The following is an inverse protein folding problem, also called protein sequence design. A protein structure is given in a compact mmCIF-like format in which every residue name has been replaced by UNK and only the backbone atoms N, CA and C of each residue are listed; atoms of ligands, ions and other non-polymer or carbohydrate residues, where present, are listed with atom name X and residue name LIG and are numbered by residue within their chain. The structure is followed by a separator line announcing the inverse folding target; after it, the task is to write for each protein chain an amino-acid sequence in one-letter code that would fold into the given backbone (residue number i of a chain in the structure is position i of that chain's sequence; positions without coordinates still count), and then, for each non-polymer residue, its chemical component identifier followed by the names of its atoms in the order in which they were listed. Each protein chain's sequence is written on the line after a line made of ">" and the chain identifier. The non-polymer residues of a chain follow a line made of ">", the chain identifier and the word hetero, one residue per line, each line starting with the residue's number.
data_IF_092836187205
#
_entry.id   IF_092836187205
#
_cell.length_a   1.000
_cell.length_b   1.000
_cell.length_c   1.000
_cell.angle_alpha   90.00
_cell.angle_beta   90.00
_cell.angle_gamma   90.00
#
_symmetry.space_group_name_H-M   'P 1'
#
loop_
_entity.id
_entity.type
_entity.pdbx_description
1 polymer ?
#
# COMPACT_ATOMS: atom_id res chain seq x y z
N UNK A 1 6.76 6.77 16.52
CA UNK A 1 5.91 5.55 16.34
C UNK A 1 4.23 6.01 16.29
N UNK A 2 4.11 6.61 16.99
CA UNK A 2 2.93 6.96 17.85
C UNK A 2 2.22 7.53 16.56
N UNK A 3 2.50 8.61 15.38
CA UNK A 3 2.01 9.51 14.03
C UNK A 3 1.55 7.86 13.17
N UNK A 4 2.68 7.12 13.45
CA UNK A 4 2.37 5.98 12.42
C UNK A 4 0.89 5.38 11.94
N UNK A 5 0.54 5.32 13.68
CA UNK A 5 -0.19 4.15 13.87
C UNK A 5 -1.73 5.10 13.33
N UNK A 6 -2.00 6.32 13.83
CA UNK A 6 -2.83 7.26 13.57
C UNK A 6 -3.20 7.24 11.83
N UNK A 7 -2.25 7.33 10.92
CA UNK A 7 -2.40 7.38 9.50
C UNK A 7 -2.70 6.12 9.07
N UNK A 8 -2.24 4.98 9.66
CA UNK A 8 -3.64 3.54 9.57
C UNK A 8 -4.98 3.50 9.90
N UNK A 9 -5.16 4.11 10.89
CA UNK A 9 -6.64 4.47 11.53
C UNK A 9 -7.49 5.48 10.79
N UNK A 10 -6.59 6.31 10.44
CA UNK A 10 -7.67 7.53 9.10
C UNK A 10 -8.02 6.44 7.96
N UNK A 11 -6.95 6.04 7.55
CA UNK A 11 -6.78 5.56 6.52
C UNK A 11 -7.98 4.11 6.43
N UNK A 12 -8.03 3.23 6.95
CA UNK A 12 -9.13 2.10 7.72
C UNK A 12 -10.41 3.04 7.63
N UNK A 13 -10.74 3.84 8.50
CA UNK A 13 -11.88 4.73 8.99
C UNK A 13 -13.11 5.28 7.86
N UNK A 14 -11.01 6.10 6.55
CA UNK A 14 -12.00 6.56 5.09
C UNK A 14 -12.58 5.07 4.47
N UNK A 15 -11.63 3.90 4.87
CA UNK A 15 -11.71 2.78 3.61
C UNK A 15 -13.15 2.65 3.81
N UNK A 16 -13.31 2.59 5.02
CA UNK A 16 -15.32 1.51 5.13
C UNK A 16 -15.74 2.73 4.94
N UNK A 17 -15.82 3.82 4.29
CA UNK A 17 -17.05 4.77 4.05
C UNK A 17 -17.02 4.72 2.64
N UNK A 18 -18.70 4.39 2.02
CA UNK A 18 -19.29 3.96 0.57
C UNK A 18 -18.48 4.43 -0.53
N UNK A 19 -17.91 5.83 -0.48
CA UNK A 19 -17.68 6.45 -1.24
C UNK A 19 -16.49 6.86 -1.23
N UNK A 20 -15.37 6.13 -0.58
CA UNK A 20 -13.66 6.98 -0.26
C UNK A 20 -13.10 5.79 -1.51
N UNK A 21 -12.55 6.76 -2.17
CA UNK A 21 -11.17 6.42 -2.73
C UNK A 21 -10.17 6.69 -2.99
N UNK A 22 -9.29 6.19 -2.61
CA UNK A 22 -7.85 7.01 -2.35
C UNK A 22 -7.13 6.96 -3.59
N UNK A 23 -6.46 8.23 -3.58
CA UNK A 23 -5.63 8.39 -4.42
C UNK A 23 -4.37 7.46 -4.96
N UNK A 24 -3.65 8.04 -5.79
CA UNK A 24 -2.06 7.34 -5.71
C UNK A 24 -1.57 7.43 -4.78
N UNK A 25 -1.77 9.36 -4.59
CA UNK A 25 -0.93 9.74 -3.15
C UNK A 25 -1.22 9.29 -2.08
N UNK A 26 -2.62 9.02 -1.52
CA UNK A 26 -2.49 8.43 -0.21
C UNK A 26 -2.55 7.28 -0.30
N UNK A 27 -2.21 6.29 -1.40
CA UNK A 27 -1.98 4.52 -1.16
C UNK A 27 -0.38 4.89 -0.71
N UNK A 28 0.70 5.84 -1.53
CA UNK A 28 1.80 5.74 -1.47
C UNK A 28 2.39 6.58 0.04
N UNK A 29 1.89 7.23 0.70
CA UNK A 29 1.86 7.60 2.20
C UNK A 29 1.50 6.14 2.88
N UNK A 30 0.74 5.50 2.57
CA UNK A 30 0.26 4.27 3.94
C UNK A 30 1.16 3.30 3.51
N UNK A 31 1.83 2.67 2.21
CA UNK A 31 2.68 1.74 2.09
C UNK A 31 4.27 1.49 2.86
N UNK A 32 4.60 2.76 3.05
CA UNK A 32 5.60 2.92 4.02
C UNK A 32 5.52 3.03 5.39
N UNK A 33 4.36 3.41 5.52
CA UNK A 33 3.80 3.09 7.11
C UNK A 33 3.80 1.60 7.80
N UNK A 34 3.45 1.11 6.62
CA UNK A 34 3.22 -0.23 6.76
C UNK A 34 4.27 -1.29 6.78
N UNK A 35 5.61 -0.90 6.14
CA UNK A 35 6.92 -1.19 6.36
C UNK A 35 6.97 -0.86 7.84
N UNK A 36 7.11 0.30 8.00
CA UNK A 36 7.54 1.23 9.48
C UNK A 36 6.65 0.33 10.80
N UNK A 37 6.04 -0.31 10.89
CA UNK A 37 5.24 -1.27 11.42
C UNK A 37 5.29 -2.57 10.99
N UNK A 38 6.13 -3.08 9.88
CA UNK A 38 5.96 -4.27 9.64
C UNK A 38 4.93 -5.36 9.81
N UNK A 39 4.03 -4.55 9.38
CA UNK A 39 2.53 -5.23 8.83
C UNK A 39 2.46 -5.46 7.50
N UNK A 40 2.87 -6.60 7.41
CA UNK A 40 2.81 -7.06 5.84
C UNK A 40 1.21 -7.66 5.35
N UNK A 41 0.59 -7.48 6.00
CA UNK A 41 -0.25 -8.28 5.54
C UNK A 41 -1.81 -7.24 5.16
N UNK A 42 -1.12 -5.62 6.33
CA UNK A 42 -1.48 -4.48 5.86
C UNK A 42 -1.46 -4.22 4.45
N UNK A 43 -0.09 -4.24 4.39
CA UNK A 43 0.50 -3.44 3.46
C UNK A 43 -0.34 -4.90 1.85
N UNK A 44 -0.49 -6.00 1.99
CA UNK A 44 -1.37 -6.73 1.11
C UNK A 44 -3.09 -6.07 0.64
N UNK A 45 -3.26 -5.92 2.27
CA UNK A 45 -4.53 -5.24 1.88
C UNK A 45 -4.98 -3.90 1.32
N UNK A 46 -3.89 -3.36 1.73
CA UNK A 46 -3.88 -2.08 0.71
C UNK A 46 -3.84 -2.04 -0.56
N UNK A 47 -2.78 -3.00 -1.22
CA UNK A 47 -2.07 -3.78 -2.39
C UNK A 47 -3.69 -4.28 -3.58
N UNK A 48 -4.27 -4.84 -2.25
CA UNK A 48 -5.82 -5.23 -3.21
C UNK A 48 -6.83 -4.37 -3.06
N UNK A 49 -7.28 -3.29 -2.54
CA UNK A 49 -7.24 -2.20 -2.64
C UNK A 49 -6.88 -1.44 -4.11
N UNK A 50 -5.97 -1.14 -4.21
CA UNK A 50 -5.08 -0.67 -5.34
C UNK A 50 -5.18 -1.17 -6.39
N UNK A 51 -5.37 -2.64 -6.81
CA UNK A 51 -6.10 -3.26 -7.38
C UNK A 51 -7.28 -2.73 -8.23
N UNK A 52 -8.29 -3.31 -7.18
CA UNK A 52 -9.99 -3.20 -7.11
C UNK A 52 -10.03 -1.37 -7.68
N UNK A 53 -9.13 -0.47 -7.67
CA UNK A 53 -9.28 0.72 -8.19
C UNK A 53 -8.39 0.86 -9.16
N UNK A 54 -7.73 0.42 -9.85
CA UNK A 54 -6.90 0.48 -10.82
C UNK A 54 -5.84 1.44 -11.04
N UNK A 55 -5.49 1.94 -10.02
CA UNK A 55 -4.51 2.45 -9.29
C UNK A 55 -2.85 2.00 -9.63
N UNK A 56 -2.43 0.39 -9.54
CA UNK A 56 -1.67 -0.33 -9.94
C UNK A 56 -0.83 0.41 -11.64
N UNK A 57 -1.72 1.16 -12.00
CA UNK A 57 -1.26 1.89 -13.51
C UNK A 57 -0.08 2.64 -12.98
N UNK A 58 -0.26 3.52 -12.22
CA UNK A 58 0.38 4.29 -11.70
C UNK A 58 1.87 4.23 -10.73
N UNK A 59 2.94 4.65 -11.61
CA UNK A 59 3.94 4.49 -11.70
C UNK A 59 3.91 4.91 -10.03
N UNK A 60 4.11 5.57 -9.59
CA UNK A 60 3.85 6.04 -7.83
C UNK A 60 3.83 5.04 -7.30
N UNK A 61 2.28 4.51 -7.30
CA UNK A 61 2.25 3.49 -6.52
C UNK A 61 2.75 2.05 -6.79
N UNK A 62 2.72 1.77 -7.78
CA UNK A 62 3.80 0.43 -8.51
C UNK A 62 4.97 0.76 -7.43
N UNK A 63 6.10 1.56 -7.98
CA UNK A 63 7.32 1.99 -7.03
C UNK A 63 7.18 1.78 -5.76
N UNK A 64 6.23 2.37 -4.88
CA UNK A 64 5.41 2.27 -3.38
C UNK A 64 5.69 0.91 -2.96
N UNK A 65 4.77 0.13 -4.05
CA UNK A 65 4.18 -1.27 -3.48
C UNK A 65 5.75 -2.17 -3.89
N UNK A 66 6.41 -2.25 -5.21
CA UNK A 66 7.67 -2.97 -4.90
C UNK A 66 8.40 -2.31 -3.69
N UNK A 67 8.64 -1.17 -3.28
CA UNK A 67 9.66 -0.71 -2.08
C UNK A 67 9.50 -0.93 -0.85
N UNK A 68 7.68 -1.51 -0.67
CA UNK A 68 7.23 -2.24 0.49
C UNK A 68 7.07 -3.70 0.58
N UNK A 69 7.36 -4.39 -0.51
CA UNK A 69 7.06 -5.92 -0.58
C UNK A 69 8.89 -6.04 -0.16
N UNK A 70 9.62 -5.39 -0.98
CA UNK A 70 11.19 -5.55 -0.67
C UNK A 70 11.59 -4.90 0.71
N UNK A 71 11.23 -4.42 1.48
CA UNK A 71 11.22 -4.19 2.77
C UNK A 71 11.04 -4.98 3.78
N UNK A 72 9.52 -5.65 3.39
CA UNK A 72 8.94 -6.26 4.46
C UNK A 72 9.72 -7.98 3.77
N UNK A 73 10.52 -8.40 3.20
CA UNK A 73 11.46 -9.50 2.70
C UNK A 73 10.30 -10.26 1.62
N UNK A 74 9.89 -9.46 1.43
CA UNK A 74 8.57 -10.55 0.42
C UNK A 74 9.31 -10.27 -1.21
N UNK A 75 10.76 -10.23 -1.69
CA UNK A 75 11.40 -10.03 -3.05
C UNK A 75 11.34 -10.85 -3.89
N UNK A 76 11.32 -12.35 -3.70
CA UNK A 76 11.30 -13.03 -4.95
C UNK A 76 9.90 -13.35 -5.07
N UNK A 77 8.91 -12.78 -4.68
CA UNK A 77 7.43 -13.32 -5.00
C UNK A 77 6.57 -11.73 -5.46
N UNK A 78 6.29 -11.05 -4.39
CA UNK A 78 4.93 -10.39 -4.53
C UNK A 78 5.93 -8.67 -5.56
N UNK A 79 7.06 -8.75 -4.60
CA UNK A 79 7.93 -7.24 -5.19
C UNK A 79 8.02 -7.71 -6.59
N UNK A 80 8.49 -8.81 -6.95
CA UNK A 80 8.74 -9.64 -8.56
C UNK A 80 7.55 -9.14 -9.25
N UNK A 81 6.47 -9.76 -9.46
CA UNK A 81 5.44 -9.74 -10.09
C UNK A 81 4.52 -8.37 -10.13
N UNK A 82 5.13 -7.01 -8.70
CA UNK A 82 4.09 -5.95 -9.31
C UNK A 82 5.74 -4.90 -10.03
N UNK A 83 6.44 -5.39 -9.71
CA UNK A 83 7.73 -4.67 -10.59
C UNK A 83 7.56 -5.56 -12.21
N UNK A 84 7.12 -6.48 -12.44
CA UNK A 84 6.93 -6.97 -13.98
C UNK A 84 4.72 -6.57 -14.60
N UNK A 85 4.52 -6.39 -14.02
CA UNK A 85 2.78 -5.89 -14.46
C UNK A 85 2.95 -4.49 -14.26
N UNK A 86 4.36 -3.64 -14.40
CA UNK A 86 3.86 -2.20 -13.93
C UNK A 86 4.48 -1.52 -15.39
#
# INVERSE_FOLDING_TARGET
>A
MIQTTEVIKLYNGLNMRQHFKPSSVTVAIVLPVCVRLKRLMLGKSVHSGVIKTGLESQTLVGNSLVSMYLKLGCVSGDAYKVFDEM
#
